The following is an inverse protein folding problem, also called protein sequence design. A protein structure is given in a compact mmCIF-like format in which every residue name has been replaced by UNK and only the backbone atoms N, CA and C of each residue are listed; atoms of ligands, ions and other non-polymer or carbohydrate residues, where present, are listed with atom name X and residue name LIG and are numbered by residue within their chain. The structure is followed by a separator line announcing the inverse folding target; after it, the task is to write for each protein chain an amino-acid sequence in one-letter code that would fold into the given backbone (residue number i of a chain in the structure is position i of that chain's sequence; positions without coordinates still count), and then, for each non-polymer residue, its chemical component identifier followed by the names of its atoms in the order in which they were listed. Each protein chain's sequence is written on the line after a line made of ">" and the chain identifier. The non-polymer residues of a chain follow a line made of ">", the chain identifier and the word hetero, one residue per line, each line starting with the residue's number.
data_IF_922142351383
#
_entry.id   IF_922142351383
#
_cell.length_a   1.000
_cell.length_b   1.000
_cell.length_c   1.000
_cell.angle_alpha   90.00
_cell.angle_beta   90.00
_cell.angle_gamma   90.00
#
_symmetry.space_group_name_H-M   'P 1'
#
loop_
_entity.id
_entity.type
_entity.pdbx_description
1 polymer ?
#
# COMPACT_ATOMS: atom_id res chain seq x y z
N UNK A 1 21.54 2.25 12.92
CA UNK A 1 20.71 2.58 13.88
C UNK A 1 20.70 3.95 12.43
N UNK A 2 19.51 4.99 12.07
CA UNK A 2 19.66 6.04 10.74
C UNK A 2 20.29 7.14 11.52
N UNK A 3 21.26 7.46 10.73
CA UNK A 3 22.14 8.50 11.18
C UNK A 3 21.38 10.21 11.33
N UNK A 4 21.92 10.78 11.91
CA UNK A 4 20.69 12.34 11.91
C UNK A 4 21.55 13.10 11.15
N UNK A 5 22.41 12.36 10.02
CA UNK A 5 23.02 13.22 8.78
C UNK A 5 21.89 12.83 7.86
N UNK A 6 20.62 12.20 7.85
CA UNK A 6 19.55 12.08 7.29
C UNK A 6 18.88 13.58 7.20
N UNK A 7 18.72 14.21 8.18
CA UNK A 7 18.02 15.05 8.12
C UNK A 7 18.68 16.51 8.51
N UNK A 8 19.41 16.19 7.99
CA UNK A 8 20.35 17.75 7.36
C UNK A 8 19.59 18.15 6.03
N UNK A 9 19.66 19.70 5.87
CA UNK A 9 19.41 20.47 4.61
C UNK A 9 20.08 19.68 3.41
N UNK A 10 21.05 19.38 3.84
CA UNK A 10 22.43 18.98 1.94
C UNK A 10 21.71 17.43 2.28
N UNK A 11 21.93 16.66 2.62
CA UNK A 11 21.32 15.59 2.71
C UNK A 11 19.82 15.36 1.90
N UNK A 12 19.14 15.90 2.83
CA UNK A 12 17.33 15.96 2.40
C UNK A 12 17.22 16.65 0.42
N UNK A 13 18.59 17.82 0.67
CA UNK A 13 18.16 18.44 -0.73
C UNK A 13 19.28 17.60 -2.19
N UNK A 14 20.04 16.61 -1.34
CA UNK A 14 20.98 15.95 -2.83
C UNK A 14 20.21 14.68 -2.68
N UNK A 15 19.26 13.64 -1.50
CA UNK A 15 18.51 12.50 -1.96
C UNK A 15 17.28 13.01 -2.60
N UNK A 16 16.75 14.19 -2.70
CA UNK A 16 15.47 14.73 -3.23
C UNK A 16 15.75 15.01 -4.92
N UNK A 17 17.09 15.16 -4.84
CA UNK A 17 17.55 15.38 -6.37
C UNK A 17 17.62 13.96 -7.26
N UNK A 18 18.17 13.26 -6.10
CA UNK A 18 18.64 12.16 -6.72
C UNK A 18 17.33 11.27 -7.24
N UNK A 19 15.97 11.06 -5.84
CA UNK A 19 15.23 10.67 -6.48
C UNK A 19 13.52 10.99 -6.98
N UNK A 20 14.10 12.00 -7.36
CA UNK A 20 12.86 13.45 -7.55
C UNK A 20 11.75 12.99 -7.41
N UNK A 21 12.07 13.71 -6.06
CA UNK A 21 10.82 13.77 -4.70
C UNK A 21 10.34 14.89 -4.54
N UNK A 22 9.15 14.93 -3.97
CA UNK A 22 8.94 16.22 -2.33
C UNK A 22 9.79 16.30 -1.42
N UNK A 23 10.52 17.52 -0.78
CA UNK A 23 11.49 17.47 0.15
C UNK A 23 10.71 16.87 1.25
N UNK A 24 9.56 17.78 1.65
CA UNK A 24 8.70 17.23 2.86
C UNK A 24 7.82 15.97 3.03
N UNK A 25 7.57 15.13 1.67
CA UNK A 25 7.30 14.08 1.64
C UNK A 25 8.83 13.33 2.40
N UNK A 26 9.96 13.51 2.32
CA UNK A 26 10.96 13.05 2.03
C UNK A 26 11.28 12.71 3.37
N UNK A 27 11.72 14.09 4.25
CA UNK A 27 11.55 14.34 5.24
C UNK A 27 10.83 13.97 6.38
N UNK A 28 9.79 13.53 6.24
CA UNK A 28 8.68 12.68 6.76
C UNK A 28 8.84 11.65 6.65
N UNK A 29 9.14 10.86 5.50
CA UNK A 29 9.71 9.50 5.44
C UNK A 29 10.41 9.04 6.21
N UNK A 30 11.54 9.67 6.36
CA UNK A 30 12.99 9.46 7.07
C UNK A 30 12.37 9.78 8.88
N UNK A 31 11.64 10.70 8.93
CA UNK A 31 11.26 10.81 10.25
C UNK A 31 10.06 9.31 10.61
N UNK A 32 9.21 8.89 10.03
CA UNK A 32 8.44 8.13 10.29
C UNK A 32 9.89 6.65 10.37
N UNK A 33 10.24 6.61 9.71
CA UNK A 33 11.35 5.66 9.91
C UNK A 33 12.09 5.74 10.81
N UNK A 34 12.45 6.91 11.37
CA UNK A 34 13.55 7.36 13.03
C UNK A 34 12.43 7.02 14.29
N UNK A 35 11.39 7.76 13.75
CA UNK A 35 10.24 6.84 15.46
C UNK A 35 9.84 5.50 14.68
N UNK A 36 9.94 5.00 14.21
CA UNK A 36 9.64 3.67 14.13
C UNK A 36 10.88 2.67 14.44
N UNK A 37 12.40 3.08 14.74
CA UNK A 37 13.40 2.43 15.12
C UNK A 37 13.69 2.82 16.66
N UNK A 38 13.23 4.07 16.42
CA UNK A 38 13.32 4.53 17.94
C UNK A 38 12.46 3.66 19.28
N UNK A 39 11.10 3.33 19.02
CA UNK A 39 10.14 2.78 19.35
C UNK A 39 10.67 1.20 19.95
N UNK A 40 11.28 0.23 18.85
CA UNK A 40 11.79 -0.57 18.92
C UNK A 40 12.63 -0.72 19.61
N UNK A 41 13.84 -0.18 20.15
CA UNK A 41 15.00 0.23 20.58
C UNK A 41 14.63 0.91 22.18
N UNK A 42 13.23 1.58 21.98
CA UNK A 42 12.57 1.50 23.70
C UNK A 42 12.02 0.47 23.65
N UNK A 43 12.17 -0.88 23.51
CA UNK A 43 11.45 -1.95 23.70
C UNK A 43 9.94 -2.19 23.05
N UNK A 44 9.32 -1.70 22.42
CA UNK A 44 8.47 -1.58 21.53
C UNK A 44 8.80 -3.25 20.80
N UNK A 45 7.67 -4.10 21.41
CA UNK A 45 6.97 -5.47 20.17
C UNK A 45 6.12 -4.92 19.54
N UNK A 46 6.55 -5.06 18.37
CA UNK A 46 5.36 -4.70 16.87
C UNK A 46 5.54 -5.19 15.43
N UNK A 47 4.57 -5.01 15.18
CA UNK A 47 4.91 -5.34 13.55
C UNK A 47 4.13 -4.40 12.95
N UNK A 48 5.42 -4.40 12.01
CA UNK A 48 5.61 -2.93 11.14
C UNK A 48 4.48 -2.82 9.79
N UNK A 49 3.27 -2.44 9.21
CA UNK A 49 2.80 -2.87 8.34
C UNK A 49 2.87 -1.63 7.06
N UNK A 50 1.66 -1.50 6.33
CA UNK A 50 1.07 -0.24 6.21
C UNK A 50 1.79 -0.01 4.29
N UNK A 51 1.58 0.85 3.93
CA UNK A 51 2.18 1.58 2.87
C UNK A 51 3.80 1.67 2.95
N UNK A 52 4.51 2.68 4.11
CA UNK A 52 5.55 2.84 4.17
C UNK A 52 6.12 1.64 4.71
N UNK A 53 5.71 0.65 5.10
CA UNK A 53 6.65 -0.61 5.56
C UNK A 53 7.75 -1.53 3.60
N UNK A 54 6.84 -0.73 2.66
CA UNK A 54 7.28 -0.99 1.50
C UNK A 54 8.75 -0.10 0.85
N UNK A 55 9.06 0.29 1.50
CA UNK A 55 10.23 1.46 1.67
C UNK A 55 11.54 0.23 2.05
N UNK A 56 11.00 -0.66 3.21
CA UNK A 56 11.81 -1.72 3.96
C UNK A 56 12.07 -2.86 2.87
N UNK A 57 10.76 -3.28 2.52
CA UNK A 57 10.69 -4.31 1.61
C UNK A 57 11.26 -5.11 0.37
N UNK A 58 11.20 -3.41 -0.71
CA UNK A 58 11.42 -3.30 -1.94
C UNK A 58 12.78 -3.08 -2.18
N UNK A 59 13.53 -3.44 -3.23
CA UNK A 59 15.13 -3.14 -3.75
C UNK A 59 14.55 -1.72 -4.04
N UNK A 60 13.80 -1.61 -4.86
CA UNK A 60 13.57 -0.23 -5.20
C UNK A 60 12.51 0.64 -4.30
N UNK A 61 12.51 1.66 -3.96
CA UNK A 61 11.18 2.56 -3.56
C UNK A 61 10.54 2.90 -4.85
N UNK A 62 9.49 2.68 -4.53
CA UNK A 62 8.20 3.27 -5.32
C UNK A 62 7.80 4.61 -5.12
N UNK A 63 7.39 4.79 -4.42
CA UNK A 63 6.71 6.17 -3.45
C UNK A 63 6.79 6.24 -2.39
N UNK A 64 6.58 7.37 -1.59
CA UNK A 64 6.65 8.13 -0.42
C UNK A 64 5.57 7.89 0.38
N UNK A 65 5.50 7.28 1.53
CA UNK A 65 4.48 7.62 2.28
C UNK A 65 4.78 7.64 3.81
N UNK A 66 4.23 8.62 4.64
CA UNK A 66 4.27 9.55 6.01
C UNK A 66 3.83 8.95 7.01
N UNK A 67 2.76 8.06 6.84
CA UNK A 67 2.61 7.51 8.26
C UNK A 67 2.89 6.00 8.60
N UNK A 68 2.86 6.06 10.08
CA UNK A 68 3.37 4.49 10.69
C UNK A 68 2.29 3.40 10.91
N UNK A 69 1.77 2.77 10.28
CA UNK A 69 1.21 1.34 10.87
C UNK A 69 1.81 0.24 11.31
N UNK A 70 1.18 0.48 12.49
CA UNK A 70 2.24 -0.71 13.77
C UNK A 70 0.49 -1.64 14.54
N UNK A 71 1.40 -2.94 14.34
CA UNK A 71 0.72 -4.13 15.14
C UNK A 71 0.84 -4.38 16.77
N UNK A 72 0.22 -3.77 17.78
CA UNK A 72 0.72 -4.58 18.87
C UNK A 72 -0.20 -5.45 19.38
N UNK A 73 0.18 -6.03 19.96
CA UNK A 73 -1.03 -6.92 21.46
C UNK A 73 -1.95 -5.97 22.03
N UNK A 74 -2.80 -6.74 22.19
CA UNK A 74 -4.02 -6.37 22.54
C UNK A 74 -4.03 -5.35 23.79
N UNK A 75 -3.20 -5.39 24.82
CA UNK A 75 -3.18 -4.91 26.36
C UNK A 75 -1.39 -4.37 25.80
N UNK A 76 -0.96 -4.13 25.01
CA UNK A 76 0.53 -2.83 25.33
C UNK A 76 0.14 -1.78 25.97
N UNK A 77 1.05 -1.44 26.36
CA UNK A 77 1.12 0.05 27.16
C UNK A 77 2.45 0.98 25.95
N UNK A 78 2.14 1.92 25.18
CA UNK A 78 3.54 2.64 24.58
C UNK A 78 3.91 4.02 25.43
N UNK A 79 2.74 4.07 26.01
CA UNK A 79 3.02 5.64 26.80
C UNK A 79 4.86 5.32 27.40
N UNK A 80 5.23 4.35 28.02
CA UNK A 80 6.55 4.64 28.66
C UNK A 80 7.38 4.76 27.14
N UNK A 81 7.38 3.94 25.92
CA UNK A 81 8.24 3.66 25.25
C UNK A 81 8.05 5.29 24.58
N UNK A 82 6.97 5.90 24.63
CA UNK A 82 7.02 7.50 23.95
C UNK A 82 7.54 7.97 24.50
N UNK A 83 7.13 8.62 25.88
CA UNK A 83 8.51 9.24 26.58
C UNK A 83 9.63 9.31 26.80
N UNK A 84 10.59 8.19 26.54
CA UNK A 84 11.69 7.86 26.34
C UNK A 84 11.75 8.10 24.81
N UNK A 85 11.31 8.12 23.38
CA UNK A 85 11.12 8.61 22.40
C UNK A 85 11.19 10.39 22.01
N UNK A 86 10.75 10.62 23.38
CA UNK A 86 10.30 12.32 23.48
C UNK A 86 11.66 12.62 24.16
N UNK A 87 12.18 11.66 25.42
CA UNK A 87 13.66 12.10 25.99
C UNK A 87 15.18 12.56 25.56
N UNK A 88 14.50 11.65 23.92
CA UNK A 88 15.87 11.55 22.87
C UNK A 88 15.90 13.05 22.03
N UNK A 89 15.00 14.19 22.29
CA UNK A 89 15.51 15.13 21.48
C UNK A 89 14.53 15.25 20.06
N UNK A 90 14.94 14.13 19.27
CA UNK A 90 14.05 14.03 18.09
C UNK A 90 13.10 14.00 18.06
N UNK A 91 12.33 14.24 18.87
CA UNK A 91 10.48 14.96 18.80
C UNK A 91 10.26 15.34 20.08
N UNK A 92 9.51 16.54 20.02
CA UNK A 92 8.92 17.64 20.78
C UNK A 92 8.15 17.40 22.05
N UNK A 93 7.49 16.29 21.26
CA UNK A 93 6.01 15.92 21.63
C UNK A 93 5.25 15.03 20.99
N UNK A 94 4.47 14.33 21.77
CA UNK A 94 3.37 13.21 21.34
C UNK A 94 1.63 14.13 21.75
N UNK A 95 0.52 13.51 21.00
CA UNK A 95 -0.97 13.28 21.58
C UNK A 95 -1.26 12.61 20.72
N UNK A 96 -2.52 12.08 21.14
CA UNK A 96 -3.37 10.98 20.91
C UNK A 96 -4.58 11.71 20.02
N UNK A 97 -4.89 11.46 18.91
CA UNK A 97 -5.83 11.98 18.01
C UNK A 97 -6.88 11.02 18.06
N UNK A 98 -7.97 10.43 19.38
CA UNK A 98 -8.92 10.72 19.62
C UNK A 98 -10.12 10.78 18.58
N UNK A 99 -10.08 9.38 18.01
CA UNK A 99 -11.40 9.11 16.73
C UNK A 99 -12.08 8.28 16.91
N UNK A 100 -13.47 8.42 16.37
CA UNK A 100 -14.31 7.18 16.00
C UNK A 100 -13.93 6.46 15.04
N UNK A 101 -13.47 4.96 15.28
CA UNK A 101 -13.26 4.07 14.79
C UNK A 101 -13.92 2.82 15.25
N UNK A 102 -13.57 1.89 14.29
CA UNK A 102 -14.83 0.49 14.20
C UNK A 102 -13.40 -0.26 14.48
N UNK A 103 -12.00 -0.43 14.56
CA UNK A 103 -11.31 -1.12 14.78
C UNK A 103 -10.69 -0.81 15.84
N UNK A 104 -10.09 -2.12 16.93
CA UNK A 104 -9.15 -1.58 17.86
C UNK A 104 -7.34 -0.88 17.73
N UNK A 105 -7.83 0.08 16.90
CA UNK A 105 -6.84 1.61 16.52
C UNK A 105 -6.81 2.65 17.42
N UNK A 106 -5.67 3.23 17.92
CA UNK A 106 -5.31 4.02 18.13
C UNK A 106 -4.70 5.08 17.98
N UNK A 107 -4.52 6.85 17.43
CA UNK A 107 -4.09 7.03 16.65
C UNK A 107 -3.20 8.31 17.45
N UNK A 108 -1.79 8.21 17.39
CA UNK A 108 -0.82 9.49 17.72
C UNK A 108 0.23 10.28 16.86
N UNK A 109 -0.05 11.47 17.48
CA UNK A 109 0.87 12.60 16.60
C UNK A 109 1.87 12.82 17.40
N UNK A 110 3.12 12.69 16.47
CA UNK A 110 4.44 12.96 17.48
C UNK A 110 5.04 14.07 16.41
N UNK A 111 5.41 15.03 17.15
CA UNK A 111 5.35 16.51 16.82
C UNK A 111 6.85 16.57 16.76
N UNK A 112 7.50 16.98 15.88
CA UNK A 112 9.20 17.30 15.67
C UNK A 112 9.60 18.85 14.89
N UNK A 113 10.45 19.56 15.24
CA UNK A 113 11.41 20.44 14.24
C UNK A 113 11.26 20.33 13.16
N UNK A 114 10.93 20.60 11.88
CA UNK A 114 11.27 20.57 10.51
C UNK A 114 12.20 21.39 10.31
N UNK A 115 13.10 20.41 9.27
CA UNK A 115 14.60 21.37 9.20
C UNK A 115 13.55 22.63 8.07
N UNK A 116 12.89 22.27 7.07
CA UNK A 116 12.07 23.12 6.46
C UNK A 116 11.21 24.29 7.34
N UNK A 117 11.65 25.77 7.23
CA UNK A 117 10.97 26.14 8.84
C UNK A 117 9.16 26.79 8.38
N UNK A 118 9.27 26.48 7.32
CA UNK A 118 7.92 26.55 6.56
C UNK A 118 6.89 25.74 7.38
N UNK A 119 7.41 24.67 7.48
CA UNK A 119 6.38 23.55 8.40
C UNK A 119 6.33 23.87 9.58
N UNK A 120 5.41 24.60 10.21
CA UNK A 120 5.09 24.85 11.68
C UNK A 120 4.54 23.67 12.22
N UNK A 121 4.65 23.11 13.16
CA UNK A 121 4.06 21.72 14.24
C UNK A 121 4.32 20.92 13.23
N UNK A 122 5.54 20.59 12.28
CA UNK A 122 5.55 19.07 11.62
C UNK A 122 4.89 17.61 12.26
N UNK A 123 4.00 16.98 12.35
CA UNK A 123 4.32 15.89 12.69
C UNK A 123 4.30 14.65 11.68
N UNK A 124 4.49 13.23 12.55
CA UNK A 124 4.18 11.65 12.05
C UNK A 124 3.27 11.23 12.78
N UNK A 125 2.10 10.75 11.90
CA UNK A 125 1.21 10.00 12.24
C UNK A 125 1.36 8.29 13.28
N UNK A 126 1.09 7.98 13.50
CA UNK A 126 1.41 6.76 13.72
C UNK A 126 -0.19 5.83 14.27
N UNK A 127 -0.83 5.03 13.33
CA UNK A 127 -1.83 3.76 13.33
C UNK A 127 -1.41 2.97 14.04
N UNK A 128 -1.94 2.93 15.75
CA UNK A 128 -1.36 1.57 16.33
C UNK A 128 -2.71 0.19 16.53
N UNK A 129 -2.57 -0.50 16.00
CA UNK A 129 -3.97 -1.46 16.03
C UNK A 129 -3.26 -2.68 16.94
N UNK A 130 -4.03 -2.68 17.78
CA UNK A 130 -4.26 -3.54 19.18
C UNK A 130 -5.15 -4.95 18.97
N UNK A 131 -4.14 -5.51 18.25
CA UNK A 131 -4.33 -7.36 17.78
C UNK A 131 -3.40 -8.33 17.84
N UNK A 132 -3.82 -9.50 17.38
CA UNK A 132 -2.50 -10.46 16.92
C UNK A 132 -2.47 -10.25 15.63
N UNK A 133 -1.41 -9.82 14.95
CA UNK A 133 -1.10 -9.98 13.77
C UNK A 133 -2.01 -11.25 12.95
N UNK A 134 -2.17 -10.89 11.83
CA UNK A 134 -3.17 -11.39 10.76
C UNK A 134 -2.32 -12.31 9.89
N UNK A 135 -1.35 -11.49 9.38
CA UNK A 135 -0.91 -12.02 8.38
C UNK A 135 -0.47 -13.63 8.58
N UNK A 136 -0.13 -13.89 7.35
CA UNK A 136 0.06 -15.65 7.65
C UNK A 136 1.70 -15.77 7.55
N UNK A 137 2.29 -14.59 7.05
CA UNK A 137 3.77 -14.87 7.13
C UNK A 137 4.68 -13.41 7.29
N UNK A 138 5.33 -13.49 8.44
CA UNK A 138 6.16 -12.51 9.13
C UNK A 138 7.88 -12.56 9.14
N UNK A 139 8.48 -11.69 8.47
CA UNK A 139 9.82 -11.41 8.45
C UNK A 139 10.65 -10.38 9.41
N UNK A 140 11.78 -11.03 9.61
CA UNK A 140 12.37 -9.95 10.21
C UNK A 140 13.43 -9.46 8.85
N UNK A 141 12.94 -7.54 8.97
CA UNK A 141 13.28 -6.82 7.79
C UNK A 141 14.43 -5.71 8.39
N UNK A 142 15.23 -5.66 8.19
CA UNK A 142 16.75 -4.11 8.45
C UNK A 142 16.16 -2.95 8.07
N UNK A 143 15.85 -2.37 9.41
CA UNK A 143 15.45 -0.64 9.03
C UNK A 143 16.69 -0.33 7.96
N UNK A 144 16.89 -0.48 6.63
CA UNK A 144 17.19 0.20 6.00
C UNK A 144 17.28 0.57 4.58
N UNK A 145 17.21 1.57 3.89
CA UNK A 145 16.99 1.36 2.73
C UNK A 145 17.54 2.62 1.81
N UNK A 146 17.33 2.31 0.15
CA UNK A 146 18.41 3.40 -0.39
C UNK A 146 18.43 5.25 0.17
N UNK A 147 17.08 5.40 0.43
CA UNK A 147 16.60 6.70 0.77
C UNK A 147 17.31 6.88 2.51
N UNK A 148 18.09 5.90 3.43
CA UNK A 148 18.65 6.23 4.27
C UNK A 148 20.19 6.13 4.58
N UNK A 149 21.21 6.96 5.63
CA UNK A 149 22.29 6.45 5.79
C UNK A 149 21.73 5.21 7.17
N UNK A 150 22.19 4.25 7.06
CA UNK A 150 21.90 3.30 8.52
C UNK A 150 23.14 2.85 9.09
N UNK A 151 23.85 3.33 9.85
CA UNK A 151 25.30 2.97 10.43
C UNK A 151 24.61 1.37 11.45
N UNK A 152 25.70 0.31 11.87
CA UNK A 152 25.97 -0.18 12.35
C UNK A 152 25.64 0.03 14.07
N UNK A 153 25.30 -1.16 14.59
CA UNK A 153 24.05 -2.03 14.45
C UNK A 153 22.83 -1.42 13.53
N UNK A 154 22.52 -2.23 12.61
CA UNK A 154 21.49 -2.17 12.41
C UNK A 154 20.07 -3.00 13.05
N UNK A 155 18.80 -1.69 13.44
CA UNK A 155 17.94 -2.31 13.96
C UNK A 155 17.45 -3.01 13.09
N UNK A 156 16.40 -4.15 13.54
CA UNK A 156 15.69 -5.41 12.77
C UNK A 156 14.73 -5.25 12.79
N UNK A 157 13.04 -4.91 12.43
CA UNK A 157 11.28 -4.59 12.43
C UNK A 157 10.88 -6.08 11.95
N UNK A 158 10.08 -6.35 12.63
CA UNK A 158 9.19 -7.90 12.05
C UNK A 158 8.04 -6.84 11.01
N UNK A 159 7.90 -7.48 9.64
CA UNK A 159 6.99 -7.16 8.78
C UNK A 159 6.63 -8.21 8.53
N UNK A 160 5.10 -8.15 7.83
CA UNK A 160 4.43 -9.20 6.86
C UNK A 160 5.06 -9.09 5.81
N UNK A 161 5.80 -10.16 5.40
CA UNK A 161 6.22 -10.51 3.83
C UNK A 161 5.40 -9.96 2.81
N UNK A 162 6.25 -9.59 1.14
CA UNK A 162 5.56 -9.01 0.70
C UNK A 162 4.42 -9.58 -0.18
N UNK A 163 4.21 -11.04 0.32
CA UNK A 163 3.15 -11.95 -0.40
C UNK A 163 1.49 -11.62 0.49
N UNK A 164 2.63 -11.44 1.63
CA UNK A 164 1.44 -11.23 3.23
C UNK A 164 0.77 -9.85 3.21
N UNK A 165 1.60 -8.74 2.74
CA UNK A 165 1.50 -7.24 2.47
C UNK A 165 0.05 -7.34 1.42
N UNK A 166 0.22 -8.21 0.03
CA UNK A 166 -0.41 -8.27 -0.83
C UNK A 166 -1.57 -8.19 -0.73
N UNK A 167 -1.70 -9.78 -0.02
CA UNK A 167 -3.28 -9.71 0.84
C UNK A 167 -3.98 -9.01 1.38
N UNK A 168 -3.22 -8.18 2.25
CA UNK A 168 -3.54 -7.09 2.95
C UNK A 168 -4.29 -6.37 2.00
N UNK A 169 -3.53 -5.73 1.15
CA UNK A 169 -3.87 -4.38 0.53
C UNK A 169 -5.00 -4.37 -0.55
N UNK A 170 -5.20 -5.84 -0.78
CA UNK A 170 -6.40 -6.41 -1.51
C UNK A 170 -7.64 -6.07 -1.04
N UNK A 171 -7.63 -6.13 0.46
CA UNK A 171 -9.23 -5.35 1.10
C UNK A 171 -9.33 -4.20 1.37
N UNK A 172 -8.28 -3.25 0.94
CA UNK A 172 -8.29 -1.79 0.64
C UNK A 172 -8.95 -1.60 -0.22
N UNK A 173 -8.78 -2.05 -1.57
CA UNK A 173 -8.83 -1.82 -3.02
C UNK A 173 -10.09 -2.15 -3.35
N UNK A 174 -11.03 -2.59 -2.58
CA UNK A 174 -12.63 -2.75 -3.09
C UNK A 174 -13.92 -1.99 -2.50
N UNK A 175 -13.83 -0.81 -3.11
CA UNK A 175 -14.90 0.16 -2.70
C UNK A 175 -16.52 0.09 -2.41
N UNK A 176 -16.55 -1.20 -2.92
CA UNK A 176 -18.22 -1.39 -3.04
C UNK A 176 -18.52 -2.39 -1.72
N UNK A 177 -17.42 -2.61 -1.32
CA UNK A 177 -17.66 -4.17 -0.26
C UNK A 177 -16.10 -3.60 1.47
N UNK A 178 -15.08 -3.33 1.54
CA UNK A 178 -14.44 -3.43 2.92
C UNK A 178 -13.69 -2.27 2.33
N UNK A 179 -13.20 -1.95 1.38
CA UNK A 179 -12.40 -0.71 0.98
C UNK A 179 -12.45 0.71 1.16
N UNK A 180 -11.86 1.28 0.34
CA UNK A 180 -11.81 2.79 0.63
C UNK A 180 -13.08 3.04 -0.34
N UNK A 181 -14.51 3.61 -0.13
CA UNK A 181 -15.60 3.95 -0.86
C UNK A 181 -15.69 4.81 -1.76
N UNK A 182 -16.20 4.85 -3.39
CA UNK A 182 -16.50 5.98 -3.71
C UNK A 182 -17.26 7.30 -2.70
N UNK A 183 -17.09 8.36 -3.86
CA UNK A 183 -17.68 9.64 -3.33
C UNK A 183 -16.96 10.37 -2.09
N UNK A 184 -16.24 9.41 -1.12
CA UNK A 184 -15.64 9.75 -0.03
C UNK A 184 -14.65 10.59 -0.22
N UNK A 185 -14.46 11.74 -1.04
CA UNK A 185 -13.41 12.17 -2.25
C UNK A 185 -12.11 11.86 -1.73
N UNK A 186 -12.07 10.25 -1.63
CA UNK A 186 -10.23 9.73 -1.18
C UNK A 186 -9.90 8.81 -2.28
N UNK A 187 -10.48 9.33 -3.40
CA UNK A 187 -10.18 8.68 -4.99
C UNK A 187 -7.87 8.63 -4.96
N UNK A 188 -7.67 9.62 -4.16
CA UNK A 188 -6.02 9.40 -4.52
C UNK A 188 -5.33 8.07 -3.42
N UNK A 189 -6.27 7.87 -1.69
CA UNK A 189 -6.21 6.53 -1.02
C UNK A 189 -6.25 4.96 -2.31
N UNK A 190 -7.61 5.47 -3.00
CA UNK A 190 -8.07 4.34 -3.75
C UNK A 190 -6.94 3.61 -4.34
N UNK A 191 -5.98 4.72 -4.92
CA UNK A 191 -4.74 5.03 -5.86
C UNK A 191 -4.02 4.42 -5.33
N UNK A 192 -3.52 5.01 -4.52
CA UNK A 192 -2.42 4.51 -3.45
C UNK A 192 -2.43 3.10 -2.97
N UNK A 193 -3.67 2.72 -2.53
CA UNK A 193 -4.13 0.99 -2.89
C UNK A 193 -3.62 0.07 -4.18
N UNK A 194 -4.33 0.48 -5.66
CA UNK A 194 -4.12 -0.38 -6.85
C UNK A 194 -2.56 -0.27 -6.77
N UNK A 195 -2.01 1.08 -6.81
CA UNK A 195 0.01 1.00 -7.47
C UNK A 195 0.76 0.07 -6.04
N UNK A 196 0.26 0.13 -5.00
CA UNK A 196 1.15 -0.82 -3.91
C UNK A 196 1.03 -1.68 -4.74
N UNK A 197 0.04 -2.44 -4.80
CA UNK A 197 -0.88 -3.80 -5.06
C UNK A 197 -0.26 -4.31 -6.60
N UNK A 198 -0.27 -3.54 -7.65
CA UNK A 198 0.75 -3.89 -8.93
C UNK A 198 1.95 -3.66 -8.58
N UNK A 199 2.69 -2.75 -8.00
CA UNK A 199 4.37 -2.95 -7.12
C UNK A 199 4.47 -4.44 -6.61
N UNK A 200 3.55 -4.60 -5.77
CA UNK A 200 3.87 -5.85 -4.64
C UNK A 200 3.57 -7.00 -5.84
N UNK A 201 2.41 -7.07 -6.91
CA UNK A 201 2.54 -8.34 -7.35
C UNK A 201 3.67 -8.68 -8.54
N UNK A 202 4.25 -7.73 -8.83
CA UNK A 202 5.75 -7.81 -9.55
C UNK A 202 7.13 -8.32 -8.76
N UNK A 203 6.69 -8.46 -7.70
CA UNK A 203 7.65 -8.60 -6.35
C UNK A 203 7.22 -10.25 -5.77
N UNK A 204 5.87 -10.72 -6.13
CA UNK A 204 5.02 -11.61 -5.59
C UNK A 204 5.67 -13.27 -5.93
N UNK A 205 5.98 -13.98 -4.94
CA UNK A 205 6.46 -15.25 -5.70
C UNK A 205 5.40 -16.49 -4.94
N UNK A 206 4.71 -16.24 -3.59
CA UNK A 206 3.65 -17.50 -3.07
C UNK A 206 2.01 -16.89 -3.44
N UNK A 207 1.60 -17.02 -4.64
CA UNK A 207 -0.23 -16.86 -4.63
C UNK A 207 -1.15 -17.21 -3.50
N UNK A 208 -0.60 -18.38 -2.29
CA UNK A 208 -1.08 -19.12 -1.68
C UNK A 208 -0.96 -17.81 -0.70
N UNK A 209 0.16 -17.65 0.16
CA UNK A 209 0.32 -16.60 1.29
C UNK A 209 -0.67 -15.42 0.93
N UNK A 210 -0.39 -14.89 -0.46
CA UNK A 210 -1.31 -13.49 -1.05
C UNK A 210 -2.39 -14.05 -0.87
N UNK A 211 -2.92 -15.34 -0.82
CA UNK A 211 -5.11 -16.05 -0.91
C UNK A 211 -5.38 -16.20 0.55
N UNK A 212 -4.04 -16.32 1.54
CA UNK A 212 -4.97 -17.15 3.00
C UNK A 212 -4.58 -15.62 3.47
N UNK A 213 -3.60 -14.82 3.67
CA UNK A 213 -4.31 -13.65 4.23
C UNK A 213 -4.35 -12.70 4.00
N UNK A 214 -5.57 -12.62 2.57
CA UNK A 214 -6.20 -12.15 1.93
C UNK A 214 -7.66 -12.55 2.91
N UNK A 215 -7.66 -13.68 2.78
CA UNK A 215 -9.24 -14.57 3.25
C UNK A 215 -9.37 -14.35 5.25
N UNK A 216 -7.64 -14.18 5.42
CA UNK A 216 -8.25 -13.83 7.14
C UNK A 216 -8.42 -12.27 7.21
N UNK A 217 -8.09 -11.63 6.92
CA UNK A 217 -8.16 -10.22 7.05
C UNK A 217 -9.21 -9.60 6.51
N UNK A 218 -9.73 -10.40 5.70
CA UNK A 218 -10.78 -9.61 4.85
C UNK A 218 -12.37 -10.11 5.62
N UNK A 219 -12.53 -11.46 6.45
CA UNK A 219 -13.49 -11.65 7.21
C UNK A 219 -13.19 -11.12 8.61
N UNK A 220 -12.09 -10.62 9.08
CA UNK A 220 -11.72 -9.92 10.50
C UNK A 220 -12.29 -8.40 9.89
N UNK A 221 -11.68 -8.02 8.59
CA UNK A 221 -12.25 -6.67 8.49
C UNK A 221 -13.86 -6.18 8.40
N UNK A 222 -14.42 -7.57 7.85
CA UNK A 222 -15.92 -7.68 7.23
C UNK A 222 -16.58 -7.73 8.95
N UNK A 223 -15.87 -8.67 9.57
CA UNK A 223 -17.02 -8.67 11.22
C UNK A 223 -16.58 -7.12 11.42
N UNK A 224 -15.78 -6.52 11.89
CA UNK A 224 -15.62 -5.09 12.45
C UNK A 224 -16.51 -4.21 11.73
N UNK A 225 -17.30 -4.27 10.48
CA UNK A 225 -18.06 -3.61 9.78
C UNK A 225 -19.28 -4.11 9.92
N UNK A 226 -19.70 -4.97 10.34
CA UNK A 226 -20.81 -5.87 10.93
C UNK A 226 -21.62 -6.30 9.71
N UNK A 227 -20.44 -6.34 8.37
CA UNK A 227 -21.08 -7.36 7.28
C UNK A 227 -20.91 -8.81 7.25
N UNK A 228 -20.98 -9.26 8.56
CA UNK A 228 -21.40 -11.02 8.46
C UNK A 228 -21.65 -11.36 7.55
N UNK A 229 -22.07 -10.98 6.18
CA UNK A 229 -22.87 -11.61 5.28
C UNK A 229 -21.87 -11.64 3.84
N UNK A 230 -20.76 -11.01 4.08
CA UNK A 230 -19.87 -10.67 2.99
C UNK A 230 -19.00 -11.45 2.93
N UNK A 231 -18.57 -12.56 1.67
CA UNK A 231 -17.70 -13.52 1.89
C UNK A 231 -16.49 -13.09 0.96
N UNK A 232 -15.34 -13.24 1.35
CA UNK A 232 -13.78 -13.01 0.75
C UNK A 232 -14.14 -13.07 -0.72
N UNK A 233 -14.91 -13.58 -1.47
CA UNK A 233 -14.98 -13.97 -2.59
C UNK A 233 -16.09 -12.77 -3.77
N UNK A 234 -16.45 -12.03 -2.80
CA UNK A 234 -16.99 -10.94 -3.02
C UNK A 234 -16.94 -9.40 -2.88
N UNK A 235 -15.51 -9.68 -2.29
CA UNK A 235 -14.32 -8.11 -1.69
C UNK A 235 -13.45 -8.88 -3.31
N UNK A 236 -13.48 -9.59 -3.42
CA UNK A 236 -12.22 -9.87 -4.85
C UNK A 236 -13.51 -9.84 -5.72
N UNK A 237 -14.29 -10.31 -6.19
CA UNK A 237 -15.41 -9.50 -7.27
C UNK A 237 -15.43 -7.58 -7.58
N UNK A 238 -15.16 -7.24 -6.33
CA UNK A 238 -15.39 -6.15 -5.97
C UNK A 238 -14.12 -5.16 -6.60
N UNK A 239 -12.91 -5.99 -6.09
CA UNK A 239 -11.99 -5.80 -6.79
C UNK A 239 -11.33 -5.77 -7.78
N UNK A 240 -11.90 -6.89 -8.89
CA UNK A 240 -11.85 -6.86 -10.00
C UNK A 240 -12.79 -5.78 -10.49
N UNK A 241 -13.79 -5.73 -10.45
CA UNK A 241 -14.42 -4.69 -10.99
C UNK A 241 -14.56 -3.24 -11.23
N UNK A 242 -13.55 -3.07 -9.62
CA UNK A 242 -12.29 -1.81 -9.62
C UNK A 242 -12.00 -1.36 -10.66
N UNK A 243 -10.75 -2.93 -11.27
CA UNK A 243 -10.14 -2.87 -11.91
C UNK A 243 -10.45 -2.58 -13.23
N UNK A 244 -11.74 -3.25 -13.67
CA UNK A 244 -12.27 -3.19 -14.82
C UNK A 244 -12.96 -2.00 -15.29
N UNK A 245 -13.27 -1.04 -14.33
CA UNK A 245 -13.89 0.54 -14.24
C UNK A 245 -12.50 1.51 -15.14
N UNK A 246 -11.31 0.94 -14.40
CA UNK A 246 -10.29 1.75 -14.91
C UNK A 246 -9.77 1.13 -16.74
N UNK A 247 -10.31 -0.25 -17.03
CA UNK A 247 -9.79 -1.03 -17.99
C UNK A 247 -10.91 -0.24 -19.05
N UNK A 248 -11.94 0.15 -18.43
CA UNK A 248 -13.02 0.52 -19.47
C UNK A 248 -13.21 1.92 -19.65
N UNK A 249 -11.71 2.74 -19.12
CA UNK A 249 -11.77 4.83 -19.83
C UNK A 249 -13.11 4.89 -19.45
N UNK A 250 -14.04 4.86 -18.66
CA UNK A 250 -15.17 5.89 -19.31
C UNK A 250 -16.16 5.71 -19.20
N UNK A 251 -16.34 4.06 -20.21
CA UNK A 251 -17.27 3.46 -20.97
C UNK A 251 -18.19 2.53 -19.59
N UNK A 252 -17.54 3.04 -18.77
CA UNK A 252 -18.68 2.42 -17.66
C UNK A 252 -18.52 2.98 -16.33
N UNK A 253 -19.39 3.22 -15.48
CA UNK A 253 -19.89 3.98 -14.20
C UNK A 253 -18.73 5.61 -14.74
N UNK A 254 -19.05 6.54 -15.41
CA UNK A 254 -18.02 7.34 -15.61
C UNK A 254 -17.37 8.56 -15.04
N UNK A 255 -18.03 8.31 -13.66
CA UNK A 255 -17.83 9.14 -12.64
C UNK A 255 -17.23 8.24 -11.28
N UNK A 256 -17.36 7.10 -11.27
CA UNK A 256 -16.04 6.44 -10.56
C UNK A 256 -15.19 6.28 -11.30
N UNK A 257 -14.87 6.40 -12.65
CA UNK A 257 -13.65 6.22 -13.42
C UNK A 257 -12.92 8.28 -13.26
N UNK A 258 -13.71 8.90 -13.27
CA UNK A 258 -13.47 10.33 -13.08
C UNK A 258 -12.40 10.58 -11.63
N UNK A 259 -13.56 9.57 -10.63
CA UNK A 259 -12.32 9.86 -8.97
C UNK A 259 -11.38 9.34 -9.12
N UNK A 260 -11.31 7.87 -9.84
CA UNK A 260 -9.85 7.60 -10.13
C UNK A 260 -8.81 7.94 -10.67
N UNK A 261 -9.37 8.60 -11.71
CA UNK A 261 -8.66 9.39 -12.96
C UNK A 261 -7.47 10.20 -11.81
N UNK A 262 -8.85 10.97 -11.67
CA UNK A 262 -8.24 12.43 -10.52
C UNK A 262 -7.49 11.93 -9.17
N UNK A 263 -7.67 10.94 -8.67
CA UNK A 263 -7.21 10.02 -7.51
C UNK A 263 -5.64 9.66 -8.27
N UNK A 264 -5.37 9.22 -9.46
CA UNK A 264 -4.48 8.88 -10.35
C UNK A 264 -3.62 10.21 -10.42
N UNK A 265 -3.92 11.60 -10.70
CA UNK A 265 -3.13 12.51 -10.58
C UNK A 265 -2.86 12.91 -9.58
N UNK A 266 -3.43 13.15 -8.70
CA UNK A 266 -3.28 13.48 -6.97
C UNK A 266 -1.87 12.56 -6.47
N UNK A 267 -1.94 11.21 -6.91
CA UNK A 267 -0.83 10.64 -6.72
C UNK A 267 0.42 10.70 -6.93
N UNK A 268 0.38 11.42 -8.31
CA UNK A 268 1.47 11.23 -9.28
C UNK A 268 2.80 11.89 -8.39
N UNK A 269 2.04 13.06 -7.44
CA UNK A 269 3.27 13.83 -6.52
C UNK A 269 4.53 13.27 -5.59
N UNK A 270 3.51 12.02 -4.89
CA UNK A 270 4.06 10.84 -3.81
C UNK A 270 5.13 9.93 -4.50
N UNK A 271 4.71 9.70 -5.78
CA UNK A 271 5.62 8.68 -6.92
C UNK A 271 7.03 9.08 -7.50
N UNK A 272 8.29 8.47 -6.63
CA UNK A 272 9.52 8.34 -7.09
C UNK A 272 10.09 8.69 -8.45
N UNK A 273 10.24 9.84 -9.01
CA UNK A 273 11.16 9.86 -10.89
C UNK A 273 9.93 9.65 -11.78
N UNK A 274 8.82 9.80 -11.33
CA UNK A 274 7.67 9.63 -12.22
C UNK A 274 6.33 10.34 -12.22
N UNK A 275 5.56 10.99 -13.21
CA UNK A 275 4.32 10.84 -13.10
C UNK A 275 3.83 9.71 -13.56
N UNK A 276 2.19 9.30 -12.67
CA UNK A 276 1.62 8.37 -12.99
C UNK A 276 1.29 8.22 -13.98
N UNK A 277 1.51 8.00 -15.20
CA UNK A 277 1.10 7.73 -16.53
C UNK A 277 -0.04 7.04 -16.69
N UNK A 278 -1.32 7.24 -17.88
CA UNK A 278 -2.56 6.63 -18.12
C UNK A 278 -2.09 5.20 -18.20
N UNK A 279 -1.22 5.27 -19.02
CA UNK A 279 -0.73 3.74 -19.60
C UNK A 279 -0.33 2.73 -18.50
N UNK A 280 0.28 3.21 -17.35
CA UNK A 280 1.30 2.80 -16.22
C UNK A 280 -0.39 2.37 -15.32
N UNK A 281 -1.15 3.54 -15.80
CA UNK A 281 -2.66 3.24 -14.34
C UNK A 281 -3.42 1.81 -15.12
N UNK A 282 -3.06 1.66 -16.48
CA UNK A 282 -4.28 0.88 -16.91
C UNK A 282 -3.09 -0.45 -17.03
N UNK A 283 -2.37 -0.93 -16.67
CA UNK A 283 -0.85 -1.96 -16.28
C UNK A 283 -1.24 -2.55 -15.55
N UNK A 284 -1.77 -0.86 -14.07
CA UNK A 284 -1.27 -1.42 -13.11
C UNK A 284 -2.94 -2.35 -12.22
N UNK A 285 -4.06 -1.07 -12.77
CA UNK A 285 -5.22 -2.01 -12.95
C UNK A 285 -5.50 -3.88 -13.71
N UNK A 286 -4.86 -3.98 -14.98
CA UNK A 286 -4.80 -5.00 -15.07
C UNK A 286 -3.86 -5.84 -14.29
N UNK A 287 -2.76 -5.76 -13.67
CA UNK A 287 -2.25 -6.84 -12.85
C UNK A 287 -3.58 -7.18 -11.58
N UNK A 288 -3.74 -5.87 -11.32
CA UNK A 288 -4.98 -6.32 -10.01
C UNK A 288 -5.85 -7.22 -10.66
N UNK A 289 -6.57 -7.01 -11.23
CA UNK A 289 -7.66 -7.91 -11.90
C UNK A 289 -7.17 -9.51 -12.42
N UNK A 290 -6.04 -9.48 -13.03
CA UNK A 290 -5.18 -10.97 -13.12
C UNK A 290 -5.27 -11.83 -11.76
N UNK A 291 -4.82 -10.87 -10.69
CA UNK A 291 -4.30 -11.69 -9.49
C UNK A 291 -5.66 -11.83 -8.82
N UNK A 292 -6.85 -10.80 -8.77
CA UNK A 292 -8.13 -11.45 -8.12
C UNK A 292 -8.95 -12.35 -8.87
N UNK A 293 -8.88 -11.97 -10.42
CA UNK A 293 -9.23 -13.52 -10.47
C UNK A 293 -7.96 -14.92 -10.61
N UNK A 294 -7.15 -14.77 -10.40
CA UNK A 294 -6.39 -16.21 -9.87
C UNK A 294 -6.88 -16.55 -8.68
N UNK A 295 -6.95 -15.72 -7.52
CA UNK A 295 -7.40 -15.99 -6.00
C UNK A 295 -8.87 -16.42 -6.15
N UNK A 296 -9.88 -15.75 -6.88
CA UNK A 296 -11.02 -16.26 -7.13
C UNK A 296 -11.01 -17.76 -7.60
N UNK A 297 -10.33 -17.87 -8.86
CA UNK A 297 -10.09 -19.21 -9.46
C UNK A 297 -9.40 -20.44 -8.09
N UNK A 298 -9.03 -20.00 -7.70
CA UNK A 298 -7.75 -20.45 -6.56
C UNK A 298 -6.70 -21.02 -7.34
N UNK A 299 -6.18 -20.47 -8.28
CA UNK A 299 -5.24 -20.41 -9.14
C UNK A 299 -3.99 -19.71 -8.52
N UNK A 300 -2.70 -20.08 -9.40
CA UNK A 300 -1.28 -19.57 -8.67
C UNK A 300 -1.44 -18.01 -10.01
N UNK A 301 -1.11 -16.78 -9.58
CA UNK A 301 -1.04 -15.72 -10.26
C UNK A 301 0.34 -15.54 -10.69
N UNK A 302 1.17 -16.83 -12.05
CA UNK A 302 2.17 -16.68 -11.91
C UNK A 302 2.34 -16.00 -13.57
N UNK A 303 1.76 -15.31 -14.43
CA UNK A 303 1.79 -14.71 -15.39
C UNK A 303 2.53 -13.74 -15.34
N UNK A 304 3.78 -13.47 -15.98
CA UNK A 304 4.36 -11.66 -15.77
C UNK A 304 4.54 -11.42 -17.72
N UNK A 305 4.03 -10.77 -18.43
CA UNK A 305 4.24 -9.85 -19.76
C UNK A 305 5.30 -9.86 -20.34
N UNK A 306 5.32 -10.28 -21.19
CA UNK A 306 6.63 -10.01 -22.55
C UNK A 306 6.18 -9.36 -23.35
N UNK A 307 7.24 -8.44 -24.01
CA UNK A 307 6.67 -7.38 -25.22
C UNK A 307 6.78 -8.65 -26.54
N UNK A 308 7.20 -9.83 -26.46
CA UNK A 308 7.01 -10.87 -27.31
C UNK A 308 5.66 -11.60 -27.43
N UNK A 309 4.97 -11.49 -26.70
CA UNK A 309 3.65 -12.46 -26.35
C UNK A 309 2.46 -11.63 -27.11
N UNK A 310 1.93 -12.13 -27.96
CA UNK A 310 0.80 -11.63 -28.91
C UNK A 310 -0.69 -12.56 -28.48
N UNK A 311 -1.62 -11.87 -28.21
CA UNK A 311 -2.60 -11.87 -27.16
C UNK A 311 -4.24 -11.86 -28.42
N UNK A 312 -4.90 -12.95 -28.36
CA UNK A 312 -6.26 -13.00 -29.50
C UNK A 312 -7.43 -12.05 -28.91
N UNK A 313 -7.57 -11.10 -29.99
CA UNK A 313 -8.66 -10.14 -29.56
C UNK A 313 -9.84 -11.33 -28.60
N UNK A 314 -10.32 -10.01 -27.50
CA UNK A 314 -11.16 -10.96 -26.88
C UNK A 314 -12.43 -10.61 -27.51
N UNK A 315 -13.55 -11.54 -27.62
CA UNK A 315 -14.88 -11.94 -28.63
C UNK A 315 -15.58 -12.28 -26.65
N UNK A 316 -15.98 -12.10 -26.18
CA UNK A 316 -16.50 -12.18 -24.61
C UNK A 316 -17.23 -10.48 -25.04
N UNK A 317 -18.87 -10.51 -25.26
CA UNK A 317 -19.29 -9.36 -25.71
C UNK A 317 -19.31 -8.45 -23.53
N UNK A 318 -19.61 -8.87 -22.83
CA UNK A 318 -18.98 -8.81 -21.64
C UNK A 318 -17.87 -8.05 -21.71
N UNK A 319 -16.51 -8.06 -22.39
CA UNK A 319 -15.11 -7.55 -21.74
C UNK A 319 -14.79 -7.19 -23.39
N UNK A 320 -15.51 -7.21 -24.62
CA UNK A 320 -15.30 -6.57 -25.72
C UNK A 320 -14.66 -4.93 -25.40
N UNK A 321 -15.04 -4.28 -24.79
CA UNK A 321 -14.44 -3.23 -24.68
C UNK A 321 -13.06 -2.88 -24.33
N UNK A 322 -12.42 -3.66 -23.81
CA UNK A 322 -10.88 -3.90 -23.26
C UNK A 322 -9.99 -4.03 -24.66
N UNK A 323 -10.67 -4.22 -25.86
CA UNK A 323 -9.58 -4.43 -27.02
C UNK A 323 -9.11 -3.26 -27.42
N UNK A 324 -9.64 -2.04 -26.86
CA UNK A 324 -9.32 -0.33 -27.34
C UNK A 324 -7.53 -0.71 -26.35
N UNK A 325 -7.47 -1.34 -25.38
CA UNK A 325 -5.78 -1.49 -24.73
C UNK A 325 -4.99 -1.68 -25.75
N UNK A 326 -5.03 -3.14 -26.53
CA UNK A 326 -4.21 -3.77 -27.32
C UNK A 326 -3.64 -2.77 -27.70
N UNK A 327 -4.02 -2.15 -28.50
CA UNK A 327 -3.08 -0.55 -29.38
C UNK A 327 -2.21 0.35 -28.41
N UNK A 328 -3.40 0.43 -27.07
CA UNK A 328 -2.87 1.74 -25.88
C UNK A 328 -1.44 1.23 -25.07
N UNK A 329 -2.08 0.39 -24.26
CA UNK A 329 -1.13 -0.70 -23.44
C UNK A 329 -1.24 -1.88 -23.49
N UNK A 330 -0.22 -2.91 -24.07
CA UNK A 330 -0.50 -3.72 -25.07
C UNK A 330 -0.15 -4.71 -23.40
N UNK A 331 0.41 -4.47 -22.59
CA UNK A 331 0.88 -4.94 -21.21
C UNK A 331 -0.33 -5.07 -20.55
N UNK A 332 -1.24 -3.63 -20.50
CA UNK A 332 -2.81 -4.00 -19.63
C UNK A 332 -3.94 -4.76 -20.42
N UNK A 333 -3.54 -4.84 -21.66
CA UNK A 333 -4.56 -5.72 -22.94
C UNK A 333 -3.67 -7.55 -22.69
N UNK A 334 -2.15 -7.77 -21.81
CA UNK A 334 -2.49 -8.89 -21.76
C UNK A 334 -2.85 -9.87 -20.35
N UNK A 335 -2.55 -8.78 -19.26
CA UNK A 335 -3.10 -8.94 -18.08
C UNK A 335 -4.57 -9.26 -17.51
N UNK A 336 -5.22 -8.21 -18.71
CA UNK A 336 -7.00 -8.34 -18.83
C UNK A 336 -7.54 -9.57 -19.38
N UNK A 337 -6.47 -9.87 -20.40
CA UNK A 337 -7.16 -11.26 -21.44
C UNK A 337 -6.74 -12.44 -20.47
N UNK A 338 -5.84 -12.49 -19.62
CA UNK A 338 -5.25 -14.03 -18.72
C UNK A 338 -6.45 -13.54 -17.36
N UNK A 339 -6.98 -12.67 -17.09
CA UNK A 339 -8.19 -12.44 -16.04
C UNK A 339 -9.54 -12.56 -16.54
N UNK A 340 -10.05 -12.41 -17.39
CA UNK A 340 -10.76 -12.82 -18.34
C UNK A 340 -10.93 -14.69 -18.38
N UNK A 341 -9.52 -15.16 -18.85
CA UNK A 341 -9.61 -16.40 -18.95
C UNK A 341 -9.74 -17.64 -17.73
N UNK A 342 -9.45 -16.93 -16.58
CA UNK A 342 -9.15 -17.25 -15.19
C UNK A 342 -10.60 -17.42 -15.08
N UNK A 343 -11.52 -16.15 -15.20
CA UNK A 343 -13.26 -16.20 -14.70
C UNK A 343 -13.51 -17.22 -15.38
N UNK A 344 -13.40 -17.23 -16.80
CA UNK A 344 -13.93 -18.10 -17.94
C UNK A 344 -14.13 -19.79 -17.22
N UNK A 345 -13.20 -20.30 -16.52
CA UNK A 345 -12.74 -21.32 -16.25
C UNK A 345 -13.32 -21.68 -14.88
N UNK A 346 -13.25 -20.46 -14.42
CA UNK A 346 -14.22 -20.76 -12.72
C UNK A 346 -15.24 -20.90 -12.92
N UNK A 347 -16.27 -20.86 -13.85
CA UNK A 347 -17.87 -20.65 -13.85
C UNK A 347 -18.11 -21.75 -14.61
N UNK A 348 -17.27 -23.20 -14.81
CA UNK A 348 -17.55 -24.52 -15.55
C UNK A 348 -17.49 -25.41 -14.36
#
# INVERSE_FOLDING_TARGET
>A
MISDSCLTREYLEAKRVELGCDQILLEKTIKALQLLELLIINGVDLTFKGGTSLILLLDRVQRLSIDIDIIVEPRTNLSAAFSKVISTGRFSSYEEDIRKTVFPVRHFKFYYDSVNPSQKNAYILIDALYEKPLHTELVQTPIRSYVLHTENPVTTVTTPSIDAILGDKLTAFAPNTTGIPYDARKGMEICKQLYDIATLFDYHKNTRTVRDTFKRIALTEAHYRGMQSLAPEDILKDVFETALLIGARGKREPDHYRELDSGRSSLSSHILGFNYKQTKFFSDAAKVAYLAACLLGESDALFRWSRDELFVRITDESFTFLNKLSTVSPEAYAYFSKAIEQIGTSTR
#
